data_IF_775161347251
#
_entry.id   IF_775161347251
#
_cell.length_a   1.000
_cell.length_b   1.000
_cell.length_c   1.000
_cell.angle_alpha   90.00
_cell.angle_beta   90.00
_cell.angle_gamma   90.00
#
_symmetry.space_group_name_H-M   'P 1'
#
loop_
_entity.id
_entity.type
_entity.pdbx_description
1 polymer ?
#
# COMPACT_ATOMS: atom_id res chain seq x y z
N UNK A 1 -21.19 19.30 12.46
CA UNK A 1 -20.48 19.14 10.94
C UNK A 1 -19.72 18.44 11.53
N UNK A 2 -19.90 16.99 10.75
CA UNK A 2 -18.61 16.03 10.57
C UNK A 2 -17.80 16.16 9.51
N UNK A 3 -16.61 16.53 9.97
CA UNK A 3 -15.84 17.28 8.78
C UNK A 3 -15.07 16.61 7.98
N UNK A 4 -14.89 16.44 6.32
CA UNK A 4 -14.46 16.24 5.57
C UNK A 4 -12.76 16.14 6.07
N UNK A 5 -12.15 14.75 5.81
CA UNK A 5 -10.84 14.75 6.69
C UNK A 5 -9.77 14.69 5.25
N UNK A 6 -8.78 15.23 5.85
CA UNK A 6 -7.33 15.51 4.37
C UNK A 6 -7.37 13.96 4.59
N UNK A 7 -7.34 13.11 3.77
CA UNK A 7 -6.49 11.64 3.58
C UNK A 7 -5.42 11.60 1.90
N UNK A 8 -4.75 10.84 2.27
CA UNK A 8 -3.72 10.59 0.98
C UNK A 8 -3.58 8.92 1.07
N UNK A 9 -3.51 8.39 -0.37
CA UNK A 9 -3.46 6.80 -0.80
C UNK A 9 -2.39 6.57 -1.69
N UNK A 10 -1.65 5.81 -1.61
CA UNK A 10 -1.12 5.16 -2.61
C UNK A 10 -1.62 3.72 -2.95
N UNK A 11 -1.48 3.10 -4.45
CA UNK A 11 -1.99 1.53 -5.21
C UNK A 11 -0.66 1.08 -4.74
N UNK A 12 -0.13 -0.19 -3.94
CA UNK A 12 0.57 -1.64 -4.24
C UNK A 12 0.79 -1.61 -5.53
N UNK A 13 1.59 -1.71 -6.56
CA UNK A 13 2.01 -2.46 -7.75
C UNK A 13 3.42 -3.94 -7.42
N UNK A 14 2.50 -4.13 -8.35
CA UNK A 14 3.70 -5.50 -8.78
C UNK A 14 4.23 -5.26 -9.89
N UNK A 15 5.58 -5.05 -9.69
CA UNK A 15 6.44 -4.76 -11.20
C UNK A 15 7.42 -5.71 -11.84
N UNK A 16 7.16 -6.93 -12.13
CA UNK A 16 8.42 -8.09 -12.40
C UNK A 16 9.17 -7.57 -13.07
N UNK A 17 9.30 -6.33 -14.00
CA UNK A 17 9.97 -5.94 -14.73
C UNK A 17 10.14 -4.48 -15.02
N UNK A 18 11.31 -4.02 -13.64
CA UNK A 18 10.80 -2.48 -13.87
C UNK A 18 11.02 -1.94 -14.84
N UNK A 19 12.13 -2.42 -15.78
CA UNK A 19 12.53 -1.36 -17.45
C UNK A 19 11.21 -1.51 -18.22
N UNK A 20 10.17 -2.19 -17.89
CA UNK A 20 9.23 -2.40 -18.83
C UNK A 20 7.73 -1.64 -18.29
N UNK A 21 7.74 -1.33 -17.10
CA UNK A 21 7.00 -0.19 -16.21
C UNK A 21 5.97 -1.20 -16.29
N UNK A 22 5.32 -2.25 -16.76
CA UNK A 22 4.35 -3.27 -17.02
C UNK A 22 4.28 -3.34 -15.31
N UNK A 23 2.50 -3.35 -14.76
CA UNK A 23 2.48 -3.65 -13.18
C UNK A 23 0.88 -4.38 -12.79
N UNK A 24 0.40 -4.74 -12.04
CA UNK A 24 -0.69 -5.26 -11.70
C UNK A 24 -0.54 -4.64 -10.07
N UNK A 25 -1.56 -4.03 -9.70
CA UNK A 25 -2.59 -3.46 -9.18
C UNK A 25 -2.67 -4.42 -7.88
N UNK A 26 -2.28 -4.61 -6.60
CA UNK A 26 -2.28 -5.21 -5.35
C UNK A 26 -2.84 -5.12 -4.53
N UNK A 27 -2.73 -3.69 -4.14
CA UNK A 27 -3.11 -3.04 -2.39
C UNK A 27 -3.40 -1.81 -2.84
N UNK A 28 -3.80 -1.42 -1.53
CA UNK A 28 -3.64 0.42 -1.36
C UNK A 28 -3.18 0.75 0.18
N UNK A 29 -2.61 1.65 0.44
CA UNK A 29 -2.06 1.79 1.45
C UNK A 29 -2.91 3.65 1.67
N UNK A 30 -3.45 3.70 2.63
CA UNK A 30 -4.18 4.64 3.10
C UNK A 30 -3.79 5.42 4.24
N UNK A 31 -3.63 6.79 4.36
CA UNK A 31 -3.14 7.67 5.75
C UNK A 31 -4.47 8.86 5.64
N UNK A 32 -4.75 9.29 6.87
CA UNK A 32 -5.75 10.28 7.44
C UNK A 32 -4.85 10.71 8.84
N UNK A 33 -4.24 11.71 8.65
CA UNK A 33 -3.71 12.72 9.92
C UNK A 33 -4.80 12.92 10.73
N UNK A 34 -6.00 13.37 10.52
CA UNK A 34 -6.99 13.85 11.25
C UNK A 34 -7.71 12.90 12.45
N UNK A 35 -7.32 11.31 11.20
CA UNK A 35 -8.07 10.25 12.25
C UNK A 35 -7.00 9.12 12.75
N UNK A 36 -5.73 9.41 12.51
CA UNK A 36 -4.76 8.79 13.39
C UNK A 36 -4.40 7.97 12.57
N UNK A 37 -5.15 8.10 11.18
CA UNK A 37 -5.26 6.56 10.53
C UNK A 37 -4.28 6.15 9.60
N UNK A 38 -3.88 5.32 9.50
CA UNK A 38 -2.79 4.32 8.65
C UNK A 38 -2.97 2.78 8.35
N UNK A 39 -3.56 2.39 7.40
CA UNK A 39 -4.02 0.92 6.92
C UNK A 39 -3.46 0.35 5.40
N UNK A 40 -3.00 -0.58 5.28
CA UNK A 40 -2.77 -0.93 3.99
C UNK A 40 -4.04 -2.42 4.16
N UNK A 41 -4.64 -2.82 2.41
CA UNK A 41 -5.59 -3.88 2.29
C UNK A 41 -4.63 -3.79 0.86
N UNK A 42 -4.28 -5.47 0.81
CA UNK A 42 -3.71 -6.47 -0.30
C UNK A 42 -4.60 -7.52 -0.57
N UNK A 43 -4.16 -8.20 -1.79
CA UNK A 43 -4.47 -9.44 -2.26
C UNK A 43 -3.43 -10.29 -3.06
N UNK A 44 -3.34 -10.51 -3.01
CA UNK A 44 -2.28 -11.38 -3.95
C UNK A 44 -3.00 -12.84 -4.66
N UNK A 45 -3.65 -12.24 -5.58
CA UNK A 45 -4.30 -13.12 -7.13
C UNK A 45 -3.31 -13.79 -7.42
N UNK A 46 -2.59 -15.28 -7.09
CA UNK A 46 -1.47 -16.03 -7.41
C UNK A 46 -1.39 -16.35 -8.88
N UNK A 47 -2.86 -17.05 -9.59
CA UNK A 47 -3.28 -17.34 -10.73
C UNK A 47 -2.88 -15.99 -11.81
N UNK A 48 -3.67 -14.85 -11.63
CA UNK A 48 -3.19 -13.92 -12.16
C UNK A 48 -1.91 -13.16 -12.76
N UNK A 49 -1.07 -13.46 -11.19
CA UNK A 49 -0.04 -12.46 -10.97
C UNK A 49 1.18 -13.92 -12.00
N UNK A 50 0.98 -14.80 -11.54
CA UNK A 50 1.79 -15.90 -12.48
C UNK A 50 1.53 -15.90 -14.21
N UNK A 51 0.39 -15.78 -14.01
CA UNK A 51 -0.14 -15.53 -15.67
C UNK A 51 0.49 -14.33 -16.41
N UNK A 52 0.55 -13.67 -15.75
CA UNK A 52 1.13 -11.94 -15.92
C UNK A 52 2.79 -11.93 -15.98
N UNK A 53 3.53 -12.58 -14.97
CA UNK A 53 4.93 -13.28 -15.08
C UNK A 53 5.16 -14.17 -14.26
N UNK A 54 5.13 -15.48 -15.26
CA UNK A 54 5.33 -16.83 -14.83
C UNK A 54 6.39 -16.86 -13.92
N UNK A 55 7.76 -16.42 -13.72
CA UNK A 55 8.69 -16.94 -13.03
C UNK A 55 8.86 -15.61 -11.52
N UNK A 56 7.68 -15.65 -11.09
CA UNK A 56 7.73 -14.18 -9.97
C UNK A 56 7.61 -15.40 -8.78
N UNK A 57 8.48 -14.65 -7.77
CA UNK A 57 8.74 -15.25 -7.08
C UNK A 57 7.35 -14.88 -5.54
N UNK A 58 6.30 -15.97 -5.64
CA UNK A 58 5.28 -15.48 -4.89
C UNK A 58 5.52 -15.70 -3.16
N UNK A 59 6.69 -16.02 -2.48
CA UNK A 59 6.97 -16.07 -1.19
C UNK A 59 7.81 -14.76 -0.65
N UNK A 60 8.36 -14.29 -1.73
CA UNK A 60 9.22 -13.15 -1.84
C UNK A 60 8.06 -11.79 -1.48
N UNK A 61 7.19 -12.18 -2.61
CA UNK A 61 6.30 -11.03 -2.55
C UNK A 61 5.21 -10.97 -1.70
N UNK A 62 4.75 -11.73 -1.18
CA UNK A 62 4.35 -12.16 0.03
C UNK A 62 4.86 -11.61 1.66
N UNK A 63 6.44 -11.62 1.70
CA UNK A 63 7.09 -11.52 2.45
C UNK A 63 7.06 -9.91 2.34
N UNK A 64 7.09 -9.29 1.66
CA UNK A 64 7.57 -7.97 1.32
C UNK A 64 5.82 -7.20 1.70
N UNK A 65 4.85 -7.70 1.26
CA UNK A 65 3.47 -7.23 1.59
C UNK A 65 3.45 -7.40 2.91
N UNK A 66 3.55 -8.22 3.61
CA UNK A 66 3.53 -8.11 5.06
C UNK A 66 4.40 -7.46 5.79
N UNK A 67 5.53 -6.82 5.40
CA UNK A 67 6.27 -6.09 5.77
C UNK A 67 6.07 -4.60 5.69
N UNK A 68 5.13 -4.31 4.60
CA UNK A 68 4.42 -3.19 4.55
C UNK A 68 3.14 -2.92 5.75
N UNK A 69 2.31 -4.36 5.67
CA UNK A 69 1.13 -4.39 6.90
C UNK A 69 1.90 -4.18 8.28
N UNK A 70 2.95 -4.85 8.42
CA UNK A 70 3.93 -4.47 9.89
C UNK A 70 4.22 -3.04 9.95
N UNK A 71 4.42 -2.32 9.01
CA UNK A 71 5.11 -1.40 9.36
C UNK A 71 3.85 -0.38 9.37
N UNK A 72 2.78 -0.44 8.70
CA UNK A 72 1.17 0.55 9.04
C UNK A 72 0.76 0.05 10.63
N UNK A 73 1.02 -1.03 10.78
CA UNK A 73 0.79 -1.18 12.28
C UNK A 73 1.41 -0.27 13.38
N UNK A 74 3.19 -0.20 13.17
CA UNK A 74 4.06 0.54 13.48
C UNK A 74 4.42 -0.12 15.01
N UNK A 75 5.16 0.30 15.58
CA UNK A 75 6.11 -0.58 16.69
C UNK A 75 6.89 -1.56 16.62
N UNK A 76 7.48 -2.33 17.55
CA UNK A 76 8.45 -3.03 17.46
C UNK A 76 8.34 -4.20 15.96
N UNK A 77 7.00 -4.73 15.37
CA UNK A 77 7.01 -5.27 14.58
C UNK A 77 7.47 -4.88 12.89
N UNK A 78 7.34 -3.50 12.93
CA UNK A 78 7.59 -2.86 11.65
C UNK A 78 9.26 -2.37 11.91
N UNK A 79 9.81 -3.26 12.68
CA UNK A 79 11.43 -2.57 13.15
C UNK A 79 11.64 -1.15 13.14
N UNK A 80 13.07 -0.68 12.68
CA UNK A 80 13.37 0.67 13.16
C UNK A 80 11.97 1.63 12.64
N UNK A 81 11.44 0.92 11.24
CA UNK A 81 10.45 2.15 10.76
C UNK A 81 8.91 1.91 11.26
N UNK A 82 8.91 1.52 12.02
CA UNK A 82 7.34 0.88 12.94
C UNK A 82 7.44 1.87 13.77
N UNK A 83 8.52 2.04 14.69
CA UNK A 83 8.98 3.53 15.62
C UNK A 83 8.69 4.65 14.73
N UNK A 84 8.63 5.38 13.64
CA UNK A 84 8.76 6.84 13.37
C UNK A 84 7.68 6.91 13.65
N UNK A 85 6.89 8.10 13.21
CA UNK A 85 5.63 8.85 13.25
C UNK A 85 4.78 8.53 12.20
N UNK A 86 3.49 8.09 12.51
CA UNK A 86 2.81 7.79 11.25
C UNK A 86 3.12 8.46 9.93
N UNK A 87 3.31 9.55 9.82
CA UNK A 87 3.33 10.39 8.34
C UNK A 87 4.87 10.04 7.86
N UNK A 88 5.55 10.18 8.43
CA UNK A 88 7.24 9.35 8.52
C UNK A 88 6.83 8.01 7.62
N UNK A 89 6.00 7.03 8.59
CA UNK A 89 5.95 5.85 7.72
C UNK A 89 5.38 5.46 6.50
N UNK A 90 4.33 6.56 6.54
CA UNK A 90 3.48 6.75 5.29
C UNK A 90 4.36 6.88 4.32
N UNK A 91 5.06 8.31 4.25
CA UNK A 91 6.44 8.65 3.53
C UNK A 91 7.79 7.62 3.16
N UNK A 92 7.83 6.93 3.72
CA UNK A 92 8.50 5.68 3.79
C UNK A 92 7.91 4.67 2.99
N UNK A 93 6.70 4.42 3.08
CA UNK A 93 6.26 2.62 2.13
C UNK A 93 5.76 3.32 0.84
N UNK A 94 5.50 4.91 1.01
CA UNK A 94 5.30 5.22 -0.79
C UNK A 94 6.34 6.07 -1.32
N UNK A 95 7.40 6.14 -0.79
CA UNK A 95 8.88 6.27 -1.55
C UNK A 95 9.05 5.72 -2.64
N UNK A 96 9.52 6.51 -3.81
CA UNK A 96 10.07 5.42 -4.64
C UNK A 96 10.99 4.69 -4.52
N UNK A 97 10.87 3.04 -5.20
CA UNK A 97 11.79 2.36 -4.99
C UNK A 97 11.67 1.52 -6.55
N UNK A 98 12.83 0.87 -6.57
CA UNK A 98 13.39 0.32 -8.31
C UNK A 98 13.32 -1.61 -7.90
N UNK A 99 11.93 -1.59 -7.25
CA UNK A 99 11.72 -3.22 -6.58
C UNK A 99 10.58 -3.33 -7.37
N UNK A 100 10.33 -4.74 -7.18
CA UNK A 100 9.42 -5.65 -8.04
C UNK A 100 7.89 -5.43 -6.73
N UNK A 101 8.12 -4.54 -6.24
CA UNK A 101 6.61 -4.20 -4.88
C UNK A 101 7.07 -2.53 -5.13
N UNK A 102 6.14 -1.74 -6.04
CA UNK A 102 6.34 -0.15 -5.88
C UNK A 102 4.88 0.57 -5.62
N UNK A 103 4.90 1.72 -5.28
CA UNK A 103 4.16 2.31 -4.91
C UNK A 103 3.56 3.17 -6.00
N UNK A 104 2.00 3.59 -6.38
CA UNK A 104 1.99 4.41 -7.39
C UNK A 104 2.41 6.30 -6.87
N UNK A 105 2.27 7.40 -7.68
CA UNK A 105 2.34 8.62 -6.95
C UNK A 105 1.14 9.03 -5.13
N UNK A 106 1.41 9.63 -4.71
CA UNK A 106 0.18 9.94 -3.64
C UNK A 106 -0.66 10.65 -4.18
N UNK A 107 -1.97 10.41 -4.06
CA UNK A 107 -2.81 11.01 -4.00
C UNK A 107 -3.89 11.64 -3.51
N UNK A 108 -4.18 12.52 -2.88
CA UNK A 108 -5.12 13.02 -2.14
C UNK A 108 -6.52 13.04 -2.10
N UNK A 109 -7.31 12.70 -0.98
CA UNK A 109 -8.29 13.15 -0.87
C UNK A 109 -9.34 13.85 0.15
N UNK A 110 -10.03 13.33 0.52
CA UNK A 110 -11.56 14.57 1.49
C UNK A 110 -12.34 13.06 1.82
N UNK A 111 -12.13 12.11 3.16
CA UNK A 111 -13.15 11.70 3.46
C UNK A 111 -13.97 11.75 4.77
N UNK A 112 -14.49 10.67 5.57
CA UNK A 112 -15.40 11.10 6.66
C UNK A 112 -15.33 9.94 7.61
N UNK A 113 -14.84 8.81 6.88
CA UNK A 113 -14.22 7.69 7.72
C UNK A 113 -13.19 7.45 6.57
N UNK A 114 -11.90 7.01 7.22
CA UNK A 114 -10.54 6.31 6.31
C UNK A 114 -10.85 5.39 6.22
N UNK A 115 -11.37 4.61 6.88
CA UNK A 115 -11.06 2.97 6.97
C UNK A 115 -12.52 2.51 6.32
N UNK A 116 -13.60 3.05 5.61
CA UNK A 116 -14.23 2.67 4.52
C UNK A 116 -13.87 3.36 3.59
N UNK A 117 -13.20 4.51 3.54
CA UNK A 117 -12.63 4.93 2.35
C UNK A 117 -11.69 3.85 1.77
N UNK A 118 -10.51 3.51 2.69
CA UNK A 118 -9.79 2.36 2.42
C UNK A 118 -10.09 1.12 1.66
N UNK A 119 -11.45 0.92 1.99
CA UNK A 119 -11.79 -0.47 1.93
C UNK A 119 -12.63 -0.21 0.04
N UNK A 120 -13.45 1.24 0.04
CA UNK A 120 -13.97 1.33 -1.01
C UNK A 120 -12.79 1.68 -2.49
N UNK A 121 -11.55 2.25 -2.19
CA UNK A 121 -10.41 2.24 -2.94
C UNK A 121 -10.01 0.73 -3.05
N UNK A 122 -9.60 0.05 -2.30
CA UNK A 122 -9.17 -1.32 -2.49
C UNK A 122 -10.24 -2.25 -3.04
N UNK A 123 -11.39 -1.86 -3.18
CA UNK A 123 -12.48 -2.60 -4.38
C UNK A 123 -12.85 -1.68 -5.75
N UNK A 124 -12.23 -0.68 -5.78
CA UNK A 124 -12.29 0.25 -7.01
C UNK A 124 -11.18 -0.25 -7.73
N UNK A 125 -10.39 0.01 -7.31
CA UNK A 125 -8.30 -0.07 -8.07
C UNK A 125 -7.46 -1.43 -7.62
N UNK A 126 -7.91 -2.96 -6.97
CA UNK A 126 -7.43 -3.65 -6.73
C UNK A 126 -8.37 -4.77 -6.83
N UNK A 127 -9.78 -5.34 -6.98
CA UNK A 127 -10.53 -6.12 -7.18
C UNK A 127 -11.31 -6.18 -8.30
#
# INVERSE_FOLDING_TARGET
MQGKHLFEYAVIRVVPRVEREEFLNVGVILYCRDQGFLHTLYTLNESRLLAFAPHLDMQELQDRLQAFERICCGRREGGRIGELGIAERFRWLTAARSTIVQTSPVHPGLCTDANETLHKLFRQLVL
#
